data_IF_346262901737
#
_entry.id   IF_346262901737
#
_cell.length_a   1.000
_cell.length_b   1.000
_cell.length_c   1.000
_cell.angle_alpha   90.00
_cell.angle_beta   90.00
_cell.angle_gamma   90.00
#
_symmetry.space_group_name_H-M   'P 1'
#
loop_
_entity.id
_entity.type
_entity.pdbx_description
1 polymer ?
#
# COMPACT_ATOMS: atom_id res chain seq x y z
N UNK A 1 14.15 -40.17 -2.96
CA UNK A 1 13.21 -38.42 -3.22
C UNK A 1 11.91 -38.86 -2.06
N UNK A 2 11.62 -38.05 -1.44
CA UNK A 2 10.88 -37.62 -0.75
C UNK A 2 9.62 -36.97 -1.44
N UNK A 3 8.30 -37.46 -1.70
CA UNK A 3 7.41 -36.37 -1.89
C UNK A 3 7.35 -34.59 -1.57
N UNK A 4 7.78 -34.89 -0.11
CA UNK A 4 7.76 -33.53 0.31
C UNK A 4 8.98 -32.66 -0.31
N UNK A 5 10.32 -33.41 -0.73
CA UNK A 5 11.34 -32.66 -1.00
C UNK A 5 11.08 -32.03 -2.56
N UNK A 6 10.01 -33.48 -3.56
CA UNK A 6 9.76 -32.98 -4.49
C UNK A 6 9.04 -31.44 -4.91
N UNK A 7 7.17 -31.60 -3.65
CA UNK A 7 6.64 -30.65 -3.51
C UNK A 7 7.66 -29.19 -3.27
N UNK A 8 8.39 -29.47 -2.67
CA UNK A 8 9.09 -27.87 -1.67
C UNK A 8 10.07 -27.31 -2.95
N UNK A 9 10.92 -28.28 -3.74
CA UNK A 9 11.56 -27.95 -5.28
C UNK A 9 10.64 -27.46 -5.73
N UNK A 10 9.03 -27.89 -5.97
CA UNK A 10 8.12 -27.40 -7.32
C UNK A 10 7.92 -25.77 -7.14
N UNK A 11 7.39 -25.70 -5.30
CA UNK A 11 7.49 -23.86 -4.72
C UNK A 11 8.43 -23.07 -5.05
N UNK A 12 9.44 -23.98 -5.21
CA UNK A 12 10.61 -23.44 -5.25
C UNK A 12 10.75 -22.43 -6.77
N UNK A 13 10.57 -23.53 -7.64
CA UNK A 13 10.44 -22.77 -8.99
C UNK A 13 9.22 -22.14 -9.29
N UNK A 14 8.40 -22.51 -9.14
CA UNK A 14 7.22 -21.44 -8.94
C UNK A 14 7.28 -20.18 -8.45
N UNK A 15 7.61 -19.94 -7.27
CA UNK A 15 8.05 -18.39 -6.71
C UNK A 15 9.66 -17.93 -7.16
N UNK A 16 10.23 -18.29 -7.88
CA UNK A 16 11.09 -17.73 -8.84
C UNK A 16 10.79 -17.50 -10.28
N UNK A 17 10.17 -17.97 -10.74
CA UNK A 17 9.26 -17.86 -12.57
C UNK A 17 8.26 -16.64 -12.07
N UNK A 18 7.62 -16.54 -10.89
CA UNK A 18 6.57 -15.61 -10.38
C UNK A 18 6.82 -14.56 -10.10
N UNK A 19 8.55 -14.57 -9.48
CA UNK A 19 8.85 -13.02 -9.26
C UNK A 19 10.24 -12.14 -10.91
N UNK A 20 9.82 -13.14 -12.13
CA UNK A 20 10.33 -11.82 -13.41
C UNK A 20 9.08 -12.58 -13.80
N UNK A 21 7.91 -12.63 -13.99
CA UNK A 21 7.24 -12.38 -14.31
C UNK A 21 6.74 -10.91 -14.13
N UNK A 22 6.37 -10.30 -15.36
CA UNK A 22 5.99 -8.54 -15.19
C UNK A 22 4.72 -8.86 -14.99
N UNK A 23 3.67 -9.56 -15.10
CA UNK A 23 2.18 -9.71 -15.02
C UNK A 23 1.35 -9.02 -16.53
N UNK A 24 2.54 -8.47 -16.46
CA UNK A 24 1.65 -8.01 -18.34
C UNK A 24 3.15 -7.18 -19.52
N UNK A 25 2.58 -7.67 -20.46
CA UNK A 25 3.80 -6.92 -21.65
C UNK A 25 3.46 -5.13 -21.48
N UNK A 26 2.64 -4.37 -20.93
CA UNK A 26 2.48 -2.81 -20.24
C UNK A 26 3.62 -2.81 -20.10
N UNK A 27 4.26 -1.18 -20.16
CA UNK A 27 5.36 -0.41 -19.45
C UNK A 27 4.29 -0.22 -18.57
N UNK A 28 5.14 -0.38 -16.81
CA UNK A 28 4.51 0.46 -15.67
C UNK A 28 4.89 1.54 -16.01
N UNK A 29 3.97 2.85 -15.84
CA UNK A 29 3.84 4.31 -15.92
C UNK A 29 4.69 4.60 -14.46
N UNK A 30 5.21 6.02 -14.27
CA UNK A 30 6.08 6.37 -13.70
C UNK A 30 5.30 6.77 -12.23
N UNK A 31 6.22 6.39 -10.89
CA UNK A 31 5.45 6.12 -9.39
C UNK A 31 6.25 6.95 -8.45
N UNK A 32 5.71 7.95 -8.41
CA UNK A 32 6.85 8.56 -7.75
C UNK A 32 6.26 9.52 -6.12
N UNK A 33 5.27 9.36 -5.92
CA UNK A 33 4.25 9.56 -4.55
C UNK A 33 3.20 8.86 -4.33
N UNK A 34 3.11 7.72 -2.86
CA UNK A 34 2.04 7.29 -2.89
C UNK A 34 0.73 8.29 -1.74
N UNK A 35 -0.30 8.14 -1.69
CA UNK A 35 -1.82 8.42 -0.57
C UNK A 35 -2.00 7.12 -0.15
N UNK A 36 -2.36 7.21 1.38
CA UNK A 36 -3.17 5.93 2.14
C UNK A 36 -4.15 6.75 2.39
N UNK A 37 -4.86 5.80 2.17
CA UNK A 37 -6.48 6.31 2.87
C UNK A 37 -6.53 5.00 4.37
N UNK A 38 -6.68 5.59 5.37
CA UNK A 38 -6.70 4.96 6.63
C UNK A 38 -5.30 4.67 7.53
N UNK A 39 -5.01 5.39 8.83
CA UNK A 39 -4.10 5.10 9.36
C UNK A 39 -3.84 3.92 10.56
N UNK A 40 -5.25 3.07 10.15
CA UNK A 40 -4.77 1.96 10.97
C UNK A 40 -3.90 0.74 10.95
N UNK A 41 -3.85 -0.57 11.57
CA UNK A 41 -3.15 -1.33 11.39
C UNK A 41 -2.53 -1.55 10.28
N UNK A 42 -3.32 -1.51 9.02
CA UNK A 42 -3.38 -2.17 7.39
C UNK A 42 -2.53 -0.95 7.23
N UNK A 43 -2.37 0.31 7.18
CA UNK A 43 -2.57 1.55 6.46
C UNK A 43 -1.42 1.91 7.25
N UNK A 44 -0.62 1.86 8.70
CA UNK A 44 0.48 1.93 9.03
C UNK A 44 1.69 1.25 8.38
N UNK A 45 1.17 -0.17 8.45
CA UNK A 45 1.99 -1.69 7.83
C UNK A 45 2.02 -1.11 6.64
N UNK A 46 0.79 -0.86 5.78
CA UNK A 46 1.54 -0.39 4.14
C UNK A 46 2.30 0.94 3.88
N UNK A 47 2.07 2.60 4.91
CA UNK A 47 3.06 3.13 4.70
C UNK A 47 4.17 2.66 4.72
N UNK A 48 4.63 2.08 5.71
CA UNK A 48 6.00 1.62 6.76
C UNK A 48 6.99 0.86 5.44
N UNK A 49 6.24 0.09 4.90
CA UNK A 49 6.89 -0.61 3.66
C UNK A 49 6.75 0.36 2.35
N UNK A 50 5.67 0.93 2.00
CA UNK A 50 6.12 1.91 0.65
C UNK A 50 7.47 2.69 0.72
N UNK A 51 7.20 3.46 2.04
CA UNK A 51 8.55 4.10 2.09
C UNK A 51 9.60 3.54 2.56
N UNK A 52 9.76 2.56 3.35
CA UNK A 52 11.22 2.32 3.73
C UNK A 52 12.07 1.34 2.65
N UNK A 53 10.75 0.22 2.19
CA UNK A 53 11.07 -0.87 0.83
C UNK A 53 11.37 0.47 -0.08
N UNK A 54 10.42 0.73 -0.58
CA UNK A 54 9.98 1.44 -1.68
C UNK A 54 10.54 2.36 -2.14
N UNK A 55 11.41 3.41 -0.44
CA UNK A 55 12.00 4.53 -0.65
C UNK A 55 10.69 5.32 -1.41
N UNK A 56 9.27 5.63 -1.36
CA UNK A 56 8.46 6.60 -1.81
C UNK A 56 8.06 7.56 -0.83
N UNK A 57 7.68 9.22 -1.03
CA UNK A 57 6.85 9.53 -0.33
C UNK A 57 5.59 9.23 0.35
N UNK A 58 5.14 9.10 1.23
CA UNK A 58 3.87 8.36 2.16
C UNK A 58 2.94 9.64 2.47
N UNK A 59 1.83 9.97 2.11
CA UNK A 59 1.28 10.86 2.64
C UNK A 59 -0.37 10.24 2.87
N UNK A 60 -0.36 9.79 4.55
CA UNK A 60 -1.97 9.18 4.69
C UNK A 60 -3.01 9.99 5.25
N UNK A 61 -3.88 10.17 4.95
CA UNK A 61 -5.30 10.51 5.72
C UNK A 61 -6.23 9.70 6.20
N UNK A 62 -6.62 10.29 7.86
CA UNK A 62 -7.58 9.43 7.99
C UNK A 62 -8.44 10.57 8.67
N UNK A 63 -9.62 9.84 9.36
CA UNK A 63 -10.83 10.85 9.83
C UNK A 63 -10.06 11.36 10.96
N UNK A 64 -9.15 10.96 12.03
CA UNK A 64 -8.86 11.62 12.81
C UNK A 64 -6.94 11.42 13.11
N UNK A 65 -6.50 12.39 13.89
CA UNK A 65 -5.30 12.43 14.01
C UNK A 65 -4.26 11.20 14.96
N UNK A 66 -5.49 10.56 15.88
CA UNK A 66 -5.32 9.24 16.24
C UNK A 66 -4.63 8.32 15.40
N UNK A 67 -5.20 8.07 14.50
CA UNK A 67 -4.84 7.34 13.35
C UNK A 67 -3.09 7.51 12.38
N UNK A 68 -3.12 8.67 12.56
CA UNK A 68 -2.05 9.17 11.88
C UNK A 68 -0.62 8.73 12.73
N UNK A 69 -1.40 9.34 13.97
CA UNK A 69 -0.14 8.80 14.79
C UNK A 69 0.04 7.53 15.22
N UNK A 70 -0.89 7.13 15.04
CA UNK A 70 -0.63 4.91 15.18
C UNK A 70 0.22 4.84 14.21
N UNK A 71 -0.24 5.16 12.85
CA UNK A 71 1.06 4.81 11.83
C UNK A 71 1.95 5.27 11.50
N UNK A 72 2.43 6.42 12.38
CA UNK A 72 3.68 7.44 12.40
C UNK A 72 4.82 6.24 13.35
N UNK A 73 4.06 6.13 14.77
CA UNK A 73 4.18 5.12 15.87
C UNK A 73 4.91 3.70 15.39
N UNK A 74 3.75 3.16 14.61
CA UNK A 74 4.49 1.94 14.03
C UNK A 74 5.81 2.27 13.44
N UNK A 75 5.53 2.97 11.81
CA UNK A 75 6.83 3.22 11.03
C UNK A 75 8.09 3.48 12.17
N UNK A 76 8.07 4.39 12.95
CA UNK A 76 9.35 4.62 13.87
C UNK A 76 9.39 3.06 14.78
N UNK A 77 8.51 2.41 15.29
CA UNK A 77 9.00 0.97 16.26
C UNK A 77 9.53 0.08 15.76
N UNK A 78 9.38 -0.24 14.05
CA UNK A 78 9.37 -1.23 13.10
C UNK A 78 11.12 -0.75 12.85
N UNK A 79 11.63 0.93 12.33
CA UNK A 79 13.04 1.25 12.18
C UNK A 79 13.64 1.64 13.41
N UNK A 80 13.28 1.40 14.66
CA UNK A 80 14.00 1.66 15.92
C UNK A 80 14.66 0.66 16.34
N UNK A 81 13.58 -0.72 16.13
CA UNK A 81 14.41 -2.38 16.11
C UNK A 81 15.44 -2.38 15.27
N UNK A 82 15.38 -1.91 13.86
CA UNK A 82 16.73 -1.96 13.04
C UNK A 82 17.70 -1.51 13.81
N UNK A 83 17.39 0.09 13.89
CA UNK A 83 18.69 0.89 15.16
C UNK A 83 19.10 -0.21 15.88
N UNK A 84 18.35 -0.64 16.94
CA UNK A 84 18.40 -1.31 18.02
C UNK A 84 19.35 -2.68 17.31
N UNK A 85 18.97 -3.43 16.52
CA UNK A 85 19.71 -4.71 15.68
C UNK A 85 20.96 -3.92 15.50
N UNK A 86 21.73 -3.28 14.73
CA UNK A 86 22.73 -2.52 14.50
C UNK A 86 22.47 -2.60 12.63
N UNK A 87 21.05 -2.65 12.55
CA UNK A 87 20.94 -3.06 10.73
C UNK A 87 21.05 -1.58 10.34
N UNK A 88 20.57 -0.49 10.75
CA UNK A 88 20.74 0.90 9.84
C UNK A 88 21.20 1.86 10.65
N UNK A 89 21.28 3.08 10.62
CA UNK A 89 21.68 3.87 11.71
C UNK A 89 20.89 5.06 12.03
N UNK A 90 20.70 6.07 12.79
CA UNK A 90 19.61 7.01 13.55
C UNK A 90 19.20 7.50 12.30
N UNK A 91 20.24 7.94 11.98
CA UNK A 91 20.18 9.28 10.86
C UNK A 91 19.53 8.61 9.57
N UNK A 92 19.51 7.15 9.13
CA UNK A 92 18.57 6.07 8.30
C UNK A 92 16.91 6.13 8.43
N UNK A 93 17.27 5.74 9.90
CA UNK A 93 15.99 6.40 10.66
C UNK A 93 15.38 6.99 10.23
N UNK A 94 15.73 8.38 10.61
CA UNK A 94 15.80 9.52 10.41
C UNK A 94 14.89 9.88 9.03
N UNK A 95 15.38 9.42 7.90
CA UNK A 95 15.23 10.37 6.73
C UNK A 95 14.12 9.13 5.72
N UNK A 96 14.04 7.88 6.35
CA UNK A 96 13.06 7.28 6.26
C UNK A 96 11.72 7.77 6.61
N UNK A 97 11.60 7.82 8.01
CA UNK A 97 10.30 8.49 8.82
C UNK A 97 10.04 9.80 7.81
N UNK A 98 11.32 10.53 7.60
CA UNK A 98 10.13 11.92 6.66
C UNK A 98 10.04 12.11 5.23
N UNK A 99 9.72 10.13 4.85
CA UNK A 99 9.42 10.58 3.71
C UNK A 99 7.69 10.07 4.14
N UNK A 100 6.99 10.02 5.59
CA UNK A 100 5.86 9.70 5.81
C UNK A 100 5.08 11.02 6.58
N UNK A 101 4.08 11.12 6.02
CA UNK A 101 3.82 12.48 6.39
C UNK A 101 1.91 12.44 6.64
N UNK A 102 1.27 12.99 6.96
CA UNK A 102 -0.27 13.01 7.68
C UNK A 102 -1.13 13.80 7.16
N UNK A 103 -2.64 14.11 7.04
CA UNK A 103 -3.18 15.24 7.20
C UNK A 103 -4.49 14.09 7.59
N UNK A 104 -5.49 15.27 8.25
CA UNK A 104 -7.01 14.84 8.57
C UNK A 104 -7.92 14.80 6.96
N UNK A 105 -7.12 15.37 5.93
CA UNK A 105 -7.86 16.30 4.70
C UNK A 105 -7.01 15.59 3.65
N UNK A 106 -7.60 16.40 2.05
CA UNK A 106 -6.55 15.58 1.34
C UNK A 106 -5.86 16.22 0.73
N UNK A 107 -5.41 17.72 1.51
CA UNK A 107 -4.11 18.51 1.18
C UNK A 107 -3.25 17.53 0.81
N UNK A 108 -2.21 17.83 -0.19
CA UNK A 108 -1.26 17.19 -0.69
C UNK A 108 -1.69 15.66 -1.34
N UNK A 109 -2.78 15.69 -1.59
CA UNK A 109 -2.95 14.14 -2.50
C UNK A 109 -3.05 14.49 -3.73
N UNK A 110 -3.54 15.92 -4.56
CA UNK A 110 -3.49 16.78 -6.08
C UNK A 110 -2.40 16.07 -6.95
N UNK A 111 -0.94 15.28 -6.41
CA UNK A 111 0.00 15.31 -7.15
C UNK A 111 0.27 13.25 -6.52
N UNK A 112 -0.22 12.82 -5.89
CA UNK A 112 -0.34 11.59 -6.23
C UNK A 112 -0.65 10.62 -6.89
N UNK A 113 0.50 9.34 -7.58
CA UNK A 113 0.03 8.57 -8.51
C UNK A 113 -0.54 7.38 -8.31
N UNK A 114 -0.55 7.03 -6.63
CA UNK A 114 -1.32 5.78 -6.40
C UNK A 114 -1.60 6.20 -4.99
N UNK A 115 -3.67 5.92 -5.25
CA UNK A 115 -3.64 6.12 -3.69
C UNK A 115 -4.39 4.52 -3.08
N UNK A 116 -3.75 4.33 -2.37
CA UNK A 116 -4.10 3.00 -1.64
C UNK A 116 -4.62 3.12 -0.50
N UNK A 117 -6.45 2.67 -0.72
CA UNK A 117 -7.26 2.27 0.45
C UNK A 117 -7.59 1.46 1.76
N UNK A 118 -7.18 1.54 3.07
CA UNK A 118 -7.64 0.66 3.64
C UNK A 118 -8.52 0.63 5.06
N UNK A 119 -9.66 1.00 4.59
CA UNK A 119 -10.83 1.10 5.66
C UNK A 119 -11.55 -0.20 5.86
N UNK A 120 -12.55 0.46 6.57
CA UNK A 120 -12.92 -0.81 6.91
C UNK A 120 -14.05 -1.46 5.40
N UNK A 121 -14.63 -2.82 5.43
CA UNK A 121 -15.32 -3.60 4.24
C UNK A 121 -16.53 -2.83 4.53
N UNK A 122 -16.57 -1.86 3.76
CA UNK A 122 -18.32 -0.99 3.49
C UNK A 122 -18.31 -0.70 2.09
N UNK A 123 -19.16 -1.42 1.25
CA UNK A 123 -19.15 -0.77 0.12
C UNK A 123 -19.16 0.77 -0.23
N UNK A 124 -20.29 1.42 0.31
CA UNK A 124 -21.17 2.50 0.16
C UNK A 124 -19.56 3.34 0.77
N UNK A 125 -18.98 2.89 1.40
CA UNK A 125 -17.55 3.92 2.05
C UNK A 125 -16.62 3.97 0.83
N UNK A 126 -16.19 2.74 0.44
CA UNK A 126 -15.17 2.76 -0.86
C UNK A 126 -15.89 3.50 -1.71
N UNK A 127 -17.36 3.48 -2.36
CA UNK A 127 -17.18 3.95 -3.68
C UNK A 127 -16.94 5.45 -3.40
N UNK A 128 -17.55 6.27 -2.22
CA UNK A 128 -17.09 7.97 -1.76
C UNK A 128 -15.97 8.07 -2.02
N UNK A 129 -14.89 6.90 -1.01
CA UNK A 129 -13.91 7.54 -1.33
C UNK A 129 -13.40 7.39 -2.76
N UNK A 130 -13.71 6.89 -3.59
CA UNK A 130 -12.95 6.56 -5.08
C UNK A 130 -13.49 8.19 -5.50
N UNK A 131 -14.79 8.29 -5.45
CA UNK A 131 -15.34 9.58 -6.14
C UNK A 131 -14.54 10.43 -5.21
N UNK A 132 -14.04 10.26 -3.81
CA UNK A 132 -13.22 12.04 -2.95
C UNK A 132 -12.24 11.87 -3.86
N UNK A 133 -11.39 10.71 -3.99
CA UNK A 133 -10.13 10.86 -4.43
C UNK A 133 -10.39 11.08 -5.68
N UNK A 134 -11.27 11.29 -6.81
CA UNK A 134 -11.34 11.61 -8.22
C UNK A 134 -11.85 12.94 -8.38
N UNK A 135 -12.04 13.48 -7.30
CA UNK A 135 -12.15 15.05 -6.83
C UNK A 135 -10.97 15.84 -6.89
N UNK A 136 -10.31 14.97 -5.68
CA UNK A 136 -8.69 15.90 -4.64
C UNK A 136 -7.84 15.34 -5.72
N UNK A 137 -7.40 14.63 -6.51
CA UNK A 137 -6.33 13.85 -7.35
C UNK A 137 -6.17 14.13 -8.69
N UNK A 138 -5.07 13.96 -9.48
CA UNK A 138 -4.76 13.91 -10.58
C UNK A 138 -5.94 13.33 -11.70
N UNK A 139 -5.82 13.64 -13.03
CA UNK A 139 -6.67 12.55 -14.17
C UNK A 139 -5.69 11.39 -13.84
N UNK A 140 -4.45 11.26 -13.81
CA UNK A 140 -3.88 10.21 -13.83
C UNK A 140 -3.46 9.25 -12.46
N UNK A 141 -4.19 9.47 -11.52
CA UNK A 141 -3.92 8.95 -9.88
C UNK A 141 -5.35 7.64 -10.20
N UNK A 142 -4.13 6.31 -10.11
CA UNK A 142 -4.50 5.14 -9.70
C UNK A 142 -5.40 4.89 -8.20
N UNK A 143 -6.67 4.75 -8.06
CA UNK A 143 -7.49 4.00 -6.95
C UNK A 143 -6.83 2.77 -6.49
N UNK A 144 -6.35 2.00 -5.66
CA UNK A 144 -6.08 0.97 -5.65
C UNK A 144 -6.56 0.03 -4.08
N UNK A 145 -7.74 -0.35 -3.82
CA UNK A 145 -8.43 -1.15 -2.90
C UNK A 145 -7.70 -2.22 -1.84
N UNK A 146 -7.47 -2.21 -0.97
CA UNK A 146 -6.90 -3.38 -0.24
C UNK A 146 -8.16 -4.09 0.46
N UNK A 147 -9.29 -4.12 -0.09
CA UNK A 147 -10.37 -5.14 0.14
C UNK A 147 -10.14 -7.06 0.12
N UNK A 148 -10.42 -7.03 0.94
CA UNK A 148 -10.47 -8.67 0.93
C UNK A 148 -11.67 -9.39 0.15
N UNK A 149 -13.00 -8.97 0.18
CA UNK A 149 -14.33 -9.50 0.35
C UNK A 149 -15.12 -8.57 -0.76
N UNK A 150 -14.65 -7.49 -0.80
CA UNK A 150 -15.54 -6.97 -1.89
C UNK A 150 -15.25 -7.33 -3.61
N UNK A 151 -15.79 -7.04 -4.76
CA UNK A 151 -15.17 -7.46 -5.79
C UNK A 151 -14.75 -5.56 -6.30
N UNK A 152 -13.69 -5.57 -7.02
CA UNK A 152 -13.15 -4.62 -7.81
C UNK A 152 -14.67 -3.91 -8.46
N UNK A 153 -15.01 -4.49 -8.89
CA UNK A 153 -15.94 -3.96 -9.95
C UNK A 153 -17.06 -3.32 -9.72
N UNK A 154 -17.26 -3.94 -8.47
CA UNK A 154 -18.32 -3.23 -7.43
C UNK A 154 -17.98 -1.73 -6.83
N UNK A 155 -16.96 -1.91 -6.30
CA UNK A 155 -16.14 -0.81 -5.77
C UNK A 155 -16.02 0.48 -6.96
N UNK A 156 -15.74 -0.17 -7.95
CA UNK A 156 -15.49 1.00 -9.26
C UNK A 156 -16.94 1.55 -9.85
N UNK A 157 -17.64 0.60 -9.66
CA UNK A 157 -19.02 0.85 -10.37
C UNK A 157 -19.73 2.38 -10.41
N UNK A 158 -19.50 3.15 -9.59
CA UNK A 158 -19.35 4.74 -10.02
C UNK A 158 -18.37 5.56 -9.75
N UNK A 159 -17.26 5.20 -10.38
CA UNK A 159 -16.19 5.80 -10.91
C UNK A 159 -16.25 6.51 -11.86
N UNK A 160 -15.83 7.87 -12.23
CA UNK A 160 -15.90 8.32 -12.97
C UNK A 160 -14.65 7.99 -14.40
N UNK A 161 -13.83 7.24 -13.75
CA UNK A 161 -12.75 6.46 -14.22
C UNK A 161 -12.71 5.19 -13.90
N UNK A 162 -13.64 4.19 -14.23
CA UNK A 162 -13.08 2.26 -13.46
C UNK A 162 -11.71 2.08 -13.56
N UNK A 163 -11.12 2.19 -14.59
CA UNK A 163 -10.41 1.59 -15.61
C UNK A 163 -9.03 1.92 -14.17
N UNK A 164 -8.98 3.02 -13.68
CA UNK A 164 -8.04 3.36 -13.05
C UNK A 164 -8.57 3.26 -11.48
N UNK A 165 -9.03 1.97 -11.08
CA UNK A 165 -9.16 1.43 -9.79
C UNK A 165 -9.17 0.15 -9.97
N UNK A 166 -8.19 -0.66 -9.03
CA UNK A 166 -7.01 -1.58 -9.24
C UNK A 166 -7.80 -2.45 -8.00
N UNK A 167 -8.01 -3.61 -7.85
CA UNK A 167 -7.39 -4.46 -6.40
C UNK A 167 -5.74 -4.27 -5.98
N UNK A 168 -5.91 -4.41 -5.08
CA UNK A 168 -4.27 -4.57 -4.24
C UNK A 168 -4.05 -5.10 -2.84
N UNK A 169 -4.45 -6.35 -2.64
CA UNK A 169 -4.35 -6.49 -1.51
C UNK A 169 -3.25 -7.13 -0.88
N UNK A 170 -3.27 -6.79 0.37
CA UNK A 170 -1.81 -6.64 1.17
C UNK A 170 -2.59 -7.89 2.28
N UNK A 171 -1.63 -8.56 2.55
CA UNK A 171 -1.44 -9.65 3.49
C UNK A 171 -1.31 -9.39 5.08
N UNK A 172 -1.63 -8.94 6.16
CA UNK A 172 -1.65 -8.69 7.43
C UNK A 172 -0.31 -10.57 7.86
N UNK A 173 0.81 -10.08 8.82
CA UNK A 173 1.35 -8.52 8.78
C UNK A 173 2.20 -8.33 7.59
N UNK A 174 1.33 -6.73 6.95
CA UNK A 174 2.34 -6.35 6.02
C UNK A 174 3.55 -6.32 5.52
N UNK A 175 4.31 -6.15 7.07
CA UNK A 175 6.16 -5.96 7.30
C UNK A 175 6.57 -7.32 7.14
N UNK A 176 6.15 -8.50 7.05
CA UNK A 176 6.66 -9.27 7.32
C UNK A 176 6.16 -10.36 6.05
N UNK A 177 4.87 -10.32 5.61
CA UNK A 177 4.48 -10.62 4.28
C UNK A 177 5.19 -10.52 2.87
N UNK A 178 4.67 -10.77 2.25
CA UNK A 178 5.30 -10.42 0.58
C UNK A 178 4.11 -10.53 -0.07
N UNK A 179 3.16 -9.23 -0.84
CA UNK A 179 1.94 -8.63 -1.32
C UNK A 179 1.82 -9.89 -2.56
N UNK A 180 0.93 -9.74 -2.72
CA UNK A 180 -0.21 -11.20 -3.65
C UNK A 180 -0.81 -10.15 -4.95
N UNK A 181 -0.58 -9.92 -5.88
CA UNK A 181 -1.47 -9.29 -7.02
C UNK A 181 -2.19 -10.36 -7.56
N UNK A 182 -3.68 -9.89 -7.06
CA UNK A 182 -4.54 -10.29 -7.53
C UNK A 182 -4.94 -9.68 -8.87
N UNK A 183 -5.18 -10.54 -9.92
CA UNK A 183 -5.88 -10.20 -11.03
C UNK A 183 -7.17 -9.75 -11.20
#
# INVERSE_FOLDING_TARGET
>A
MTSQSQALRHIFFANTDVKKDPGSDAKPGPLDSVGILGGGLMGGGIAYVTACKGGLPVRIKDINAKGINHALKYSWDQLETKVRRRHIKASERDKQLALISGSIDYRGFAHRDLIIEAVFEDLSLKQRMVAEVEQNCAPHTVFASNTSSLPIGDIAANATRPEQVIGLHFFSPVEKKKCRWSK
#
